data_IF_755121459459
#
_entry.id   IF_755121459459
#
_cell.length_a   1.000
_cell.length_b   1.000
_cell.length_c   1.000
_cell.angle_alpha   90.00
_cell.angle_beta   90.00
_cell.angle_gamma   90.00
#
_symmetry.space_group_name_H-M   'P 1'
#
loop_
_entity.id
_entity.type
_entity.pdbx_description
1 polymer ?
#
# COMPACT_ATOMS: atom_id res chain seq x y z
N UNK A 1 3.33 -13.59 -14.17
CA UNK A 1 4.65 -13.99 -14.90
C UNK A 1 4.29 -15.16 -15.23
N UNK A 2 4.03 -15.19 -16.84
CA UNK A 2 4.38 -16.51 -17.10
C UNK A 2 5.76 -17.04 -17.83
N UNK A 3 6.84 -18.01 -17.27
CA UNK A 3 7.78 -18.46 -18.07
C UNK A 3 7.66 -19.54 -19.18
N UNK A 4 8.24 -19.74 -20.57
CA UNK A 4 8.33 -20.80 -20.91
C UNK A 4 9.23 -20.65 -22.13
N UNK A 5 9.28 -21.39 -23.23
CA UNK A 5 9.92 -21.90 -24.40
C UNK A 5 9.33 -20.63 -25.53
N UNK A 6 9.70 -19.86 -26.24
CA UNK A 6 9.17 -19.12 -27.22
C UNK A 6 9.98 -19.86 -28.73
N UNK A 7 9.09 -19.37 -29.56
CA UNK A 7 9.49 -19.82 -31.13
C UNK A 7 10.18 -18.86 -31.32
N UNK A 8 11.21 -19.09 -32.48
CA UNK A 8 12.26 -17.66 -32.95
C UNK A 8 10.78 -17.24 -33.82
N UNK A 9 10.80 -16.16 -33.65
CA UNK A 9 9.87 -15.11 -34.68
C UNK A 9 10.07 -15.46 -36.41
N UNK A 10 9.23 -15.26 -37.35
CA UNK A 10 8.97 -15.14 -38.62
C UNK A 10 9.12 -14.16 -39.25
N UNK A 11 9.50 -13.76 -40.39
CA UNK A 11 9.43 -12.73 -41.15
C UNK A 11 7.87 -11.95 -41.30
N UNK A 12 8.08 -11.08 -40.68
CA UNK A 12 6.66 -9.96 -40.41
C UNK A 12 5.90 -10.24 -39.20
N UNK A 13 6.20 -11.28 -38.40
CA UNK A 13 5.98 -11.30 -37.01
C UNK A 13 6.31 -10.07 -35.94
N UNK A 14 5.19 -9.50 -35.42
CA UNK A 14 5.68 -8.66 -34.48
C UNK A 14 5.95 -9.25 -33.22
N UNK A 15 5.54 -10.17 -32.23
CA UNK A 15 6.25 -10.60 -31.35
C UNK A 15 6.64 -12.27 -31.11
N UNK A 16 7.17 -12.96 -30.87
CA UNK A 16 7.56 -14.32 -30.83
C UNK A 16 6.69 -15.28 -30.10
N UNK A 17 6.12 -16.52 -30.90
CA UNK A 17 5.13 -17.00 -30.01
C UNK A 17 5.45 -17.53 -29.05
N UNK A 18 4.94 -18.19 -27.75
CA UNK A 18 5.02 -18.82 -26.88
C UNK A 18 4.55 -20.34 -27.10
N UNK A 19 5.23 -21.53 -27.10
CA UNK A 19 5.49 -22.44 -27.02
C UNK A 19 4.87 -23.25 -26.39
N UNK A 20 5.43 -23.51 -25.01
CA UNK A 20 4.52 -23.73 -23.96
C UNK A 20 5.30 -23.45 -22.57
N UNK A 21 4.53 -23.43 -21.93
CA UNK A 21 4.65 -22.71 -20.18
C UNK A 21 5.19 -23.52 -19.22
N UNK A 22 6.09 -23.27 -18.71
CA UNK A 22 7.29 -24.12 -17.53
C UNK A 22 6.49 -23.55 -16.36
N UNK A 23 6.43 -22.28 -15.97
CA UNK A 23 5.39 -21.89 -14.77
C UNK A 23 4.96 -20.19 -14.94
N UNK A 24 3.97 -20.58 -14.18
CA UNK A 24 2.95 -19.16 -13.92
C UNK A 24 3.15 -18.77 -12.22
N UNK A 25 3.27 -17.64 -12.52
CA UNK A 25 3.89 -17.25 -11.23
C UNK A 25 5.27 -17.55 -10.16
N UNK A 26 5.89 -18.16 -10.47
CA UNK A 26 6.78 -19.58 -10.15
C UNK A 26 6.19 -20.73 -9.67
N UNK A 27 5.04 -20.91 -9.89
CA UNK A 27 4.46 -22.51 -9.48
C UNK A 27 4.49 -23.05 -11.01
N UNK A 28 4.40 -24.66 -11.18
CA UNK A 28 4.27 -25.44 -12.14
C UNK A 28 2.50 -24.91 -12.42
N UNK A 29 2.42 -25.30 -13.99
CA UNK A 29 1.22 -25.28 -14.37
C UNK A 29 0.16 -25.66 -13.74
N UNK A 30 0.29 -26.91 -13.43
CA UNK A 30 -0.67 -27.98 -12.57
C UNK A 30 -1.32 -27.36 -11.25
N UNK A 31 -0.49 -26.41 -10.72
CA UNK A 31 -0.75 -25.74 -9.09
C UNK A 31 -1.49 -24.93 -9.38
N UNK A 32 -1.71 -24.31 -10.23
CA UNK A 32 -2.41 -23.04 -10.76
C UNK A 32 -4.05 -23.29 -11.06
N UNK A 33 -3.80 -24.73 -11.11
CA UNK A 33 -5.44 -25.53 -11.64
C UNK A 33 -5.93 -25.67 -10.14
N UNK A 34 -5.48 -25.63 -9.09
CA UNK A 34 -5.92 -26.03 -7.81
C UNK A 34 -5.85 -24.91 -6.63
N UNK A 35 -5.39 -23.72 -7.07
CA UNK A 35 -5.41 -22.90 -6.24
C UNK A 35 -6.95 -21.90 -6.37
N UNK A 36 -7.25 -21.14 -5.32
CA UNK A 36 -8.40 -20.64 -5.26
C UNK A 36 -8.61 -19.35 -6.12
N UNK A 37 -9.68 -18.77 -6.31
CA UNK A 37 -10.22 -17.47 -7.25
C UNK A 37 -10.46 -16.62 -5.95
N UNK A 38 -9.19 -15.43 -6.20
CA UNK A 38 -9.20 -14.26 -4.96
C UNK A 38 -10.64 -13.82 -4.66
N UNK A 39 -11.77 -13.62 -5.51
CA UNK A 39 -12.93 -13.28 -5.28
C UNK A 39 -13.43 -14.24 -4.45
N UNK A 40 -13.51 -15.79 -4.49
CA UNK A 40 -14.26 -16.55 -3.89
C UNK A 40 -13.45 -16.58 -2.24
N UNK A 41 -12.18 -16.57 -1.99
CA UNK A 41 -11.71 -16.27 -0.77
C UNK A 41 -12.69 -15.59 0.38
N UNK A 42 -12.53 -16.56 1.40
CA UNK A 42 -13.54 -15.38 2.62
C UNK A 42 -12.20 -14.78 3.16
N UNK A 43 -12.96 -13.31 3.16
CA UNK A 43 -12.21 -12.39 4.18
C UNK A 43 -12.93 -12.45 5.46
N UNK A 44 -11.13 -12.24 6.27
CA UNK A 44 -11.82 -12.26 7.75
C UNK A 44 -10.97 -10.41 8.59
N UNK A 45 -11.14 -9.97 9.69
CA UNK A 45 -10.53 -9.42 10.41
C UNK A 45 -8.81 -9.33 10.29
N UNK A 46 -7.70 -8.27 9.95
CA UNK A 46 -6.21 -8.60 10.59
C UNK A 46 -6.52 -9.33 11.90
N UNK A 47 -6.00 -10.61 11.73
CA UNK A 47 -5.60 -11.08 13.44
C UNK A 47 -4.13 -11.33 13.95
N UNK A 48 -3.44 -11.30 12.45
CA UNK A 48 -1.65 -11.31 12.62
C UNK A 48 -1.11 -10.11 12.57
N UNK A 49 -0.28 -9.49 13.82
CA UNK A 49 0.45 -8.07 13.80
C UNK A 49 1.62 -8.58 12.78
N UNK A 50 1.75 -7.43 11.96
CA UNK A 50 3.22 -7.36 11.06
C UNK A 50 4.13 -6.32 11.91
N UNK A 51 5.25 -6.88 13.16
CA UNK A 51 5.31 -6.05 14.22
C UNK A 51 6.70 -5.29 13.08
N UNK A 52 6.98 -4.32 13.44
CA UNK A 52 7.80 -2.90 12.66
C UNK A 52 8.95 -2.72 13.62
N UNK A 53 9.19 -3.40 14.86
CA UNK A 53 9.89 -2.50 15.86
C UNK A 53 11.05 -3.77 15.44
N UNK A 54 12.28 -3.47 14.93
CA UNK A 54 13.47 -4.43 14.68
C UNK A 54 14.61 -3.40 15.57
N UNK A 55 15.89 -4.38 15.59
CA UNK A 55 16.83 -4.11 16.64
C UNK A 55 17.18 -3.12 15.67
N UNK A 56 17.98 -1.94 15.90
CA UNK A 56 18.37 -0.94 14.77
C UNK A 56 17.64 -0.04 14.39
N UNK A 57 16.22 0.00 14.72
CA UNK A 57 15.15 0.48 14.01
C UNK A 57 14.76 2.16 14.73
N UNK A 58 14.11 2.26 14.19
CA UNK A 58 13.61 3.87 14.38
C UNK A 58 12.38 4.07 15.70
N UNK A 59 12.46 5.19 16.19
CA UNK A 59 11.52 5.47 17.25
C UNK A 59 9.69 5.17 16.62
N UNK A 60 10.03 6.09 15.39
CA UNK A 60 8.91 5.67 14.03
C UNK A 60 8.15 4.18 14.11
N UNK A 61 8.79 2.97 14.18
CA UNK A 61 8.54 1.70 14.00
C UNK A 61 8.19 1.22 15.33
N UNK A 62 8.64 1.51 15.95
CA UNK A 62 7.72 1.45 18.16
C UNK A 62 6.47 2.13 18.35
N UNK A 63 6.33 3.67 17.58
CA UNK A 63 4.96 4.26 17.73
C UNK A 63 3.95 3.55 16.60
N UNK A 64 4.53 3.42 15.45
CA UNK A 64 3.56 2.59 14.48
C UNK A 64 2.82 0.93 15.19
N UNK A 65 3.83 0.22 15.89
CA UNK A 65 3.46 -0.80 16.39
C UNK A 65 2.77 -0.88 17.29
N UNK A 66 2.41 0.71 18.10
CA UNK A 66 1.78 0.72 19.40
C UNK A 66 0.21 1.73 19.63
N UNK A 67 0.26 2.54 18.11
CA UNK A 67 -0.59 3.80 17.88
C UNK A 67 -1.66 3.16 17.06
N UNK A 68 -0.81 3.02 15.53
CA UNK A 68 -1.28 2.36 14.38
C UNK A 68 -1.10 0.70 13.83
N UNK A 69 -1.47 -0.24 14.81
CA UNK A 69 -0.64 -1.68 14.45
C UNK A 69 -0.96 -1.85 13.27
N UNK A 70 -0.32 -2.75 12.48
CA UNK A 70 -0.58 -3.41 10.83
C UNK A 70 -0.25 -4.34 11.38
N UNK A 71 -1.95 -5.09 10.80
CA UNK A 71 -1.99 -6.44 10.62
C UNK A 71 -1.76 -6.61 9.10
N UNK A 72 -1.72 -8.39 9.00
CA UNK A 72 -1.88 -9.27 7.70
C UNK A 72 -3.64 -8.85 7.10
N UNK A 73 -3.33 -8.54 5.83
CA UNK A 73 -4.78 -8.04 5.68
C UNK A 73 -5.14 -6.64 5.27
N UNK A 74 -4.13 -5.67 6.43
CA UNK A 74 -4.67 -4.13 6.52
C UNK A 74 -5.03 -3.71 5.27
N UNK A 75 -5.62 -2.21 5.54
CA UNK A 75 -6.32 -1.29 4.49
C UNK A 75 -5.62 -0.10 5.15
N UNK A 76 -4.64 0.14 5.44
CA UNK A 76 -3.68 1.73 6.06
C UNK A 76 -3.73 2.91 5.13
N UNK A 77 -3.68 3.77 5.60
CA UNK A 77 -3.81 5.05 5.18
C UNK A 77 -2.66 5.83 5.80
N UNK A 78 -0.83 6.11 5.06
CA UNK A 78 -0.27 7.03 5.56
C UNK A 78 -0.28 8.39 5.00
N UNK A 79 -1.28 9.23 6.19
CA UNK A 79 -1.78 10.30 5.81
C UNK A 79 -0.36 11.58 5.83
N UNK A 80 -0.21 12.12 5.01
CA UNK A 80 1.24 13.26 4.83
C UNK A 80 1.01 14.43 4.24
N UNK A 81 1.05 15.27 5.28
CA UNK A 81 1.14 16.68 4.92
C UNK A 81 2.75 17.07 3.35
N UNK A 82 3.00 17.65 2.46
CA UNK A 82 4.16 17.87 2.23
C UNK A 82 5.35 18.40 2.96
N UNK A 83 6.30 17.08 2.96
CA UNK A 83 7.77 17.63 3.70
C UNK A 83 8.00 16.43 4.77
N UNK A 84 6.80 16.56 5.44
CA UNK A 84 6.90 15.22 6.98
C UNK A 84 7.23 14.57 7.23
N UNK A 85 7.99 13.93 6.05
CA UNK A 85 8.95 12.60 6.05
C UNK A 85 8.33 11.27 5.99
N UNK A 86 7.32 11.69 4.52
CA UNK A 86 6.85 10.44 3.94
C UNK A 86 7.80 9.06 3.82
N UNK A 87 8.31 9.68 2.79
CA UNK A 87 9.45 8.73 2.10
C UNK A 87 10.39 8.02 3.26
N UNK A 88 10.53 8.68 4.50
CA UNK A 88 11.67 8.25 5.28
C UNK A 88 10.81 6.68 5.65
N UNK A 89 9.97 7.13 6.50
CA UNK A 89 8.62 6.31 6.83
C UNK A 89 8.16 5.38 6.10
N UNK A 90 8.26 5.19 4.74
CA UNK A 90 8.17 3.94 3.98
C UNK A 90 9.19 3.35 3.82
N UNK A 91 10.51 3.92 3.63
CA UNK A 91 11.73 3.01 3.93
C UNK A 91 11.86 2.27 5.10
N UNK A 92 11.40 2.71 6.41
CA UNK A 92 11.61 1.85 7.62
C UNK A 92 10.49 1.01 7.59
N UNK A 93 9.30 1.12 7.11
CA UNK A 93 8.58 -0.01 7.07
C UNK A 93 8.44 -0.74 6.17
N UNK A 94 9.35 -0.31 5.14
CA UNK A 94 9.61 -1.68 4.08
C UNK A 94 11.00 -2.40 4.82
N UNK A 95 11.78 -2.02 5.20
CA UNK A 95 13.00 -2.55 5.93
C UNK A 95 12.24 -3.14 7.15
N UNK A 96 11.76 -3.21 7.77
CA UNK A 96 10.99 -3.29 9.03
C UNK A 96 9.82 -4.84 8.39
N UNK A 97 9.42 -4.78 7.58
CA UNK A 97 9.01 -5.99 6.88
C UNK A 97 9.87 -7.23 6.26
N UNK A 98 10.86 -5.94 5.66
CA UNK A 98 11.98 -7.16 4.80
C UNK A 98 12.48 -8.31 6.04
N UNK A 99 12.85 -7.92 7.58
CA UNK A 99 13.42 -8.26 8.40
C UNK A 99 12.61 -8.87 9.29
N UNK A 100 11.52 -8.06 9.36
CA UNK A 100 10.95 -9.29 10.50
C UNK A 100 9.97 -10.72 9.95
N UNK A 101 9.83 -10.22 8.49
CA UNK A 101 8.65 -11.32 7.47
C UNK A 101 9.48 -11.42 6.76
N UNK A 102 10.49 -12.57 6.17
CA UNK A 102 11.21 -12.85 5.46
C UNK A 102 10.52 -13.64 4.24
N UNK A 103 9.47 -14.09 4.76
CA UNK A 103 8.91 -15.08 3.53
C UNK A 103 7.65 -14.29 3.03
N UNK A 104 7.37 -12.69 3.62
CA UNK A 104 6.45 -12.18 2.82
C UNK A 104 6.81 -11.55 1.41
N UNK A 105 6.24 -11.45 0.53
CA UNK A 105 5.91 -10.42 -0.74
C UNK A 105 5.71 -8.92 -0.55
N UNK A 106 7.01 -8.22 -0.97
CA UNK A 106 6.74 -6.42 -1.04
C UNK A 106 6.34 -6.24 -2.18
N UNK A 107 5.40 -5.50 -2.39
CA UNK A 107 5.52 -4.93 -3.86
C UNK A 107 5.51 -3.24 -3.48
N UNK A 108 6.46 -2.36 -3.62
CA UNK A 108 6.62 -0.96 -4.02
C UNK A 108 6.03 -0.71 -5.01
N UNK A 109 4.91 0.20 -5.04
CA UNK A 109 4.34 1.15 -6.23
C UNK A 109 4.35 2.21 -6.11
N UNK A 110 5.37 2.85 -7.00
CA UNK A 110 5.29 4.48 -6.92
C UNK A 110 4.77 5.02 -8.25
N UNK A 111 3.41 6.13 -8.02
CA UNK A 111 2.81 6.39 -9.16
C UNK A 111 3.12 7.78 -9.27
N UNK A 112 3.39 8.17 -10.47
CA UNK A 112 3.74 9.82 -10.37
C UNK A 112 4.80 10.45 -9.83
N UNK A 113 5.81 9.58 -9.20
CA UNK A 113 6.83 9.52 -8.30
C UNK A 113 7.63 10.65 -9.46
N UNK A 114 9.39 11.04 -8.79
CA UNK A 114 10.59 11.77 -9.46
C UNK A 114 11.01 10.60 -9.77
N UNK A 115 11.96 10.67 -10.95
CA UNK A 115 12.86 9.83 -10.99
C UNK A 115 14.06 9.58 -9.67
N UNK A 116 14.75 10.11 -9.50
CA UNK A 116 15.60 10.39 -8.11
C UNK A 116 15.15 9.73 -7.16
N UNK A 117 13.29 9.86 -7.29
CA UNK A 117 13.04 9.07 -5.43
C UNK A 117 12.92 7.35 -5.99
N UNK A 118 12.39 7.13 -7.11
CA UNK A 118 12.43 5.75 -7.32
C UNK A 118 13.73 5.34 -7.47
N UNK A 119 14.92 5.89 -7.76
CA UNK A 119 16.55 5.22 -7.76
C UNK A 119 16.45 5.03 -6.29
N UNK A 120 16.40 6.45 -5.69
CA UNK A 120 16.52 5.95 -4.01
C UNK A 120 16.57 4.95 -3.12
N UNK A 121 14.68 4.73 -3.47
CA UNK A 121 13.78 3.79 -2.77
C UNK A 121 14.24 2.08 -3.28
N UNK A 122 14.59 1.88 -4.77
CA UNK A 122 15.28 0.70 -5.64
C UNK A 122 16.73 0.51 -4.54
N UNK A 123 17.70 1.75 -4.53
CA UNK A 123 18.81 1.09 -3.97
C UNK A 123 18.65 0.53 -2.69
N UNK A 124 17.84 1.83 -1.86
CA UNK A 124 16.90 1.41 -0.30
C UNK A 124 16.87 0.12 0.15
N UNK A 125 15.90 -0.41 -0.89
CA UNK A 125 15.03 -1.66 -0.66
C UNK A 125 15.44 -2.65 -1.74
N UNK A 126 16.16 -3.59 -0.99
CA UNK A 126 16.59 -4.89 -1.49
C UNK A 126 16.36 -6.41 -1.49
N UNK A 127 15.54 -7.49 -1.98
CA UNK A 127 15.10 -8.81 -1.47
C UNK A 127 14.71 -9.47 -2.29
N UNK A 128 14.91 -10.80 -2.36
CA UNK A 128 15.06 -11.92 -3.11
C UNK A 128 13.08 -11.65 -3.28
N UNK A 129 12.55 -11.12 -2.41
CA UNK A 129 10.42 -11.22 -2.54
C UNK A 129 10.19 -9.77 -2.51
N UNK A 130 11.28 -8.93 -3.26
CA UNK A 130 11.17 -7.30 -3.16
C UNK A 130 10.62 -7.46 -4.74
N UNK A 131 9.79 -6.24 -5.19
CA UNK A 131 9.60 -5.55 -6.45
C UNK A 131 9.10 -4.35 -5.98
N UNK A 132 9.97 -3.41 -7.04
CA UNK A 132 9.85 -2.01 -6.73
C UNK A 132 8.93 -1.67 -8.31
N UNK A 133 7.80 -1.70 -8.47
CA UNK A 133 7.25 -0.99 -9.83
C UNK A 133 6.90 0.56 -10.13
N UNK A 134 7.15 1.20 -10.85
CA UNK A 134 6.62 2.73 -10.87
C UNK A 134 6.17 2.92 -12.12
N UNK A 135 5.81 4.13 -12.57
CA UNK A 135 5.33 5.36 -13.19
C UNK A 135 5.76 6.39 -12.88
N UNK A 136 6.64 7.13 -13.73
CA UNK A 136 7.04 8.17 -13.08
C UNK A 136 6.43 9.43 -13.67
N UNK A 137 6.55 11.23 -13.37
CA UNK A 137 5.42 12.08 -13.11
C UNK A 137 5.54 12.31 -14.93
N UNK A 138 6.76 12.10 -15.93
CA UNK A 138 6.57 12.22 -17.78
C UNK A 138 6.39 11.04 -18.16
N UNK A 139 5.22 9.90 -17.74
CA UNK A 139 4.45 9.32 -18.27
C UNK A 139 3.26 9.61 -18.05
N UNK A 140 2.39 8.90 -19.20
CA UNK A 140 0.89 9.27 -19.42
C UNK A 140 -0.07 8.39 -18.41
N UNK A 141 -1.04 9.55 -18.29
CA UNK A 141 -2.16 9.39 -16.79
C UNK A 141 -2.37 7.68 -17.36
N UNK A 142 -2.60 6.81 -18.48
CA UNK A 142 -2.87 5.46 -18.94
C UNK A 142 -1.93 5.17 -18.57
N UNK A 143 -0.06 4.86 -18.70
CA UNK A 143 0.13 3.85 -18.14
C UNK A 143 0.26 4.60 -16.40
N UNK A 144 -0.14 5.19 -15.70
CA UNK A 144 -0.04 4.90 -14.28
C UNK A 144 -1.27 4.26 -14.19
N UNK A 145 -2.70 4.04 -14.89
CA UNK A 145 -3.78 3.16 -14.13
C UNK A 145 -3.31 1.54 -15.08
N UNK A 146 -2.93 2.02 -15.80
CA UNK A 146 -1.98 0.03 -16.75
C UNK A 146 -1.62 -0.42 -15.67
N UNK A 147 -0.26 0.62 -14.80
CA UNK A 147 0.61 -0.48 -14.02
C UNK A 147 -0.04 -0.74 -12.24
N UNK A 148 -0.57 0.26 -11.96
CA UNK A 148 -1.80 -0.14 -10.82
C UNK A 148 -2.39 -1.48 -11.03
N UNK A 149 -3.42 -1.47 -12.24
CA UNK A 149 -3.95 -3.01 -12.39
C UNK A 149 -3.32 -4.08 -12.38
N UNK A 150 -2.26 -3.94 -13.08
CA UNK A 150 -1.24 -4.89 -13.05
C UNK A 150 -0.45 -5.37 -11.98
N UNK A 151 -0.46 -4.88 -10.96
CA UNK A 151 0.17 -4.81 -9.90
C UNK A 151 -0.72 -5.26 -9.06
N UNK A 152 -1.58 -5.05 -8.75
CA UNK A 152 -2.95 -5.60 -7.99
C UNK A 152 -3.57 -7.31 -8.47
N UNK A 153 -3.15 -7.18 -9.58
CA UNK A 153 -3.76 -8.48 -10.36
C UNK A 153 -2.79 -9.50 -10.21
N UNK A 154 -1.48 -8.81 -9.72
CA UNK A 154 -0.28 -9.29 -9.52
C UNK A 154 -0.01 -10.15 -8.06
N UNK A 155 -0.62 -9.25 -7.42
CA UNK A 155 -0.63 -9.50 -5.68
C UNK A 155 -1.87 -10.76 -5.54
N UNK A 156 -2.91 -10.11 -6.16
CA UNK A 156 -4.23 -11.44 -5.89
C UNK A 156 -3.58 -12.66 -6.55
N UNK A 157 -2.63 -12.95 -7.41
CA UNK A 157 -2.11 -14.06 -8.10
C UNK A 157 -1.67 -14.80 -6.62
N UNK A 158 -0.46 -13.64 -6.40
CA UNK A 158 0.03 -14.62 -5.03
C UNK A 158 -0.40 -15.16 -3.98
N UNK A 159 -1.66 -14.21 -3.73
CA UNK A 159 -2.93 -14.51 -2.37
C UNK A 159 -3.04 -15.69 -2.78
N UNK A 160 -3.64 -16.21 -3.92
CA UNK A 160 -4.09 -17.26 -4.39
C UNK A 160 -3.49 -18.11 -4.07
N UNK A 161 -1.78 -18.50 -4.34
CA UNK A 161 -1.21 -19.32 -3.53
C UNK A 161 -0.87 -19.47 -2.12
N UNK A 162 -1.59 -18.59 -1.57
CA UNK A 162 -1.28 -18.86 -0.08
C UNK A 162 -0.44 -17.86 0.72
N UNK A 163 0.09 -16.84 -0.12
CA UNK A 163 1.20 -15.94 -0.01
C UNK A 163 0.71 -14.98 0.71
N UNK A 164 1.71 -14.52 1.48
CA UNK A 164 1.34 -13.32 2.49
C UNK A 164 1.68 -11.91 1.36
N UNK A 165 0.86 -11.22 0.90
CA UNK A 165 1.66 -9.81 0.19
C UNK A 165 1.24 -8.23 0.32
N UNK A 166 2.56 -7.38 0.69
CA UNK A 166 2.54 -6.46 0.80
C UNK A 166 2.68 -4.83 -0.23
N UNK A 167 2.04 -4.73 -0.44
CA UNK A 167 1.83 -3.23 -1.10
C UNK A 167 1.88 -1.92 -0.61
N UNK A 168 3.40 -1.47 -0.54
CA UNK A 168 4.05 -0.04 -0.18
C UNK A 168 3.20 1.02 -2.06
N UNK A 169 2.12 1.85 -1.80
CA UNK A 169 1.48 2.45 -2.31
C UNK A 169 1.77 4.04 -2.36
N UNK A 170 2.68 4.69 -2.86
CA UNK A 170 2.92 6.07 -3.45
C UNK A 170 2.65 6.58 -4.03
N UNK A 171 1.47 7.46 -4.49
CA UNK A 171 0.22 7.41 -3.62
C UNK A 171 -1.05 7.52 -4.17
N UNK A 172 -1.93 6.71 -3.06
CA UNK A 172 -3.03 6.77 -3.50
C UNK A 172 -3.80 7.95 -4.10
N UNK A 173 -3.55 9.41 -3.94
CA UNK A 173 -4.04 10.83 -4.28
C UNK A 173 -3.68 11.00 -5.85
N UNK A 174 -2.44 10.60 -5.86
CA UNK A 174 -2.14 11.02 -7.39
C UNK A 174 -2.37 9.58 -8.14
N UNK A 175 -2.72 8.00 -7.87
CA UNK A 175 -3.61 7.63 -8.27
C UNK A 175 -5.24 8.04 -8.86
N UNK A 176 -5.75 8.55 -8.42
CA UNK A 176 -6.92 9.07 -8.26
C UNK A 176 -6.86 9.88 -9.24
N UNK A 177 -5.80 11.35 -8.92
CA UNK A 177 -5.57 12.10 -9.92
C UNK A 177 -5.91 11.58 -11.50
N UNK A 178 -4.78 10.63 -11.48
CA UNK A 178 -4.69 9.89 -13.03
C UNK A 178 -6.16 9.08 -13.71
N UNK A 179 -6.48 8.90 -12.22
CA UNK A 179 -7.99 8.30 -13.40
C UNK A 179 -8.82 9.51 -13.41
N UNK A 180 -8.53 10.28 -13.00
CA UNK A 180 -9.97 11.59 -13.24
C UNK A 180 -9.54 12.04 -14.62
N UNK A 181 -8.07 11.64 -15.22
CA UNK A 181 -7.68 12.49 -16.38
C UNK A 181 -8.25 11.27 -17.57
N UNK A 182 -8.15 10.15 -17.36
CA UNK A 182 -8.78 9.51 -17.95
C UNK A 182 -9.71 8.35 -18.12
N UNK A 183 -10.70 8.75 -17.21
CA UNK A 183 -12.45 8.05 -17.17
C UNK A 183 -12.90 9.29 -17.80
N UNK A 184 -14.36 8.48 -18.57
CA UNK A 184 -14.84 9.34 -19.26
C UNK A 184 -15.74 10.19 -18.34
N UNK A 185 -16.05 11.07 -18.40
CA UNK A 185 -17.15 12.37 -17.81
C UNK A 185 -18.09 11.35 -17.53
N UNK A 186 -18.66 11.64 -15.81
CA UNK A 186 -19.70 10.88 -16.02
C UNK A 186 -21.09 12.21 -15.41
N UNK A 187 -20.75 13.29 -15.79
CA UNK A 187 -21.41 14.07 -15.70
C UNK A 187 -21.95 15.19 -14.21
N UNK A 188 -21.54 14.75 -13.67
CA UNK A 188 -21.25 15.09 -11.79
C UNK A 188 -19.35 15.43 -11.73
N UNK A 189 -19.86 16.23 -10.78
CA UNK A 189 -17.83 16.80 -9.97
C UNK A 189 -18.13 17.08 -9.11
N UNK A 190 -17.30 16.53 -7.86
CA UNK A 190 -17.60 16.74 -7.06
C UNK A 190 -16.31 17.71 -6.52
N UNK A 191 -15.80 18.57 -5.34
CA UNK A 191 -15.46 19.65 -5.15
C UNK A 191 -14.01 19.57 -5.69
N UNK A 192 -13.13 20.16 -5.89
CA UNK A 192 -12.11 20.27 -6.64
C UNK A 192 -11.41 19.33 -8.45
N UNK A 193 -12.96 19.19 -8.68
CA UNK A 193 -12.95 19.25 -9.97
C UNK A 193 -12.84 17.17 -10.30
N UNK A 194 -13.27 16.84 -9.07
CA UNK A 194 -13.46 15.38 -9.13
C UNK A 194 -14.16 14.83 -9.60
N UNK A 195 -14.22 13.72 -10.94
CA UNK A 195 -15.53 13.03 -11.26
C UNK A 195 -15.82 11.94 -10.09
N UNK A 196 -16.74 11.29 -9.72
CA UNK A 196 -16.83 10.39 -8.74
C UNK A 196 -16.85 8.65 -9.12
N UNK A 197 -16.79 8.77 -10.77
CA UNK A 197 -15.86 7.70 -11.30
C UNK A 197 -14.47 7.79 -11.56
N UNK A 198 -13.98 8.29 -11.44
CA UNK A 198 -12.31 8.44 -11.46
C UNK A 198 -12.27 7.36 -9.68
N UNK A 199 -12.81 7.86 -8.80
CA UNK A 199 -12.41 6.76 -7.50
C UNK A 199 -12.75 5.05 -7.78
N UNK A 200 -13.60 5.06 -8.42
CA UNK A 200 -14.38 3.12 -8.56
C UNK A 200 -13.23 2.26 -8.78
N UNK A 201 -12.32 2.82 -9.48
CA UNK A 201 -10.71 1.80 -9.28
C UNK A 201 -9.89 1.59 -8.28
N UNK A 202 -9.58 3.02 -8.45
CA UNK A 202 -8.76 2.68 -7.11
C UNK A 202 -9.07 2.53 -5.64
N UNK A 203 -10.88 2.65 -5.23
CA UNK A 203 -10.99 2.24 -4.33
C UNK A 203 -11.26 0.82 -3.89
N UNK A 204 -11.45 0.04 -5.56
CA UNK A 204 -11.16 -1.14 -6.34
C UNK A 204 -9.51 -2.08 -5.42
N UNK A 205 -8.91 -1.07 -5.84
CA UNK A 205 -7.32 -1.41 -5.67
C UNK A 205 -7.30 -1.24 -4.08
N UNK A 206 -7.44 -0.67 -3.06
CA UNK A 206 -7.21 -0.40 -2.06
C UNK A 206 -8.06 -1.22 -1.26
N UNK A 207 -9.34 -1.48 -2.09
CA UNK A 207 -10.39 -2.89 -1.31
C UNK A 207 -10.06 -3.99 -1.39
N UNK A 208 -8.95 -4.41 -2.14
CA UNK A 208 -8.59 -5.26 -2.65
C UNK A 208 -7.47 -5.79 -0.80
N UNK A 209 -7.16 -5.22 -0.06
CA UNK A 209 -6.54 -5.45 1.14
C UNK A 209 -7.48 -6.28 1.92
N UNK A 210 -6.72 -7.50 2.05
CA UNK A 210 -7.66 -8.36 2.58
C UNK A 210 -6.94 -9.67 3.44
N UNK A 211 -7.17 -10.27 4.93
CA UNK A 211 -6.64 -11.34 4.93
C UNK A 211 -7.59 -12.32 4.75
N UNK A 212 -7.22 -13.65 4.83
CA UNK A 212 -7.86 -14.83 3.85
C UNK A 212 -8.17 -15.98 4.93
N UNK A 213 -9.23 -16.74 5.43
CA UNK A 213 -9.25 -17.69 5.94
C UNK A 213 -9.08 -18.79 5.38
N UNK A 214 -8.71 -18.77 3.81
CA UNK A 214 -8.02 -20.23 3.22
C UNK A 214 -6.30 -20.02 3.10
N UNK A 215 -5.85 -18.60 4.26
CA UNK A 215 -4.31 -18.44 4.22
C UNK A 215 -4.09 -17.41 2.80
N UNK A 216 -3.14 -17.05 3.21
CA UNK A 216 -2.61 -15.64 2.27
C UNK A 216 -3.34 -14.57 2.89
N UNK A 217 -3.04 -13.86 2.66
CA UNK A 217 -3.00 -11.88 2.73
C UNK A 217 -2.40 -11.22 1.78
N UNK A 218 -3.36 -10.19 1.64
CA UNK A 218 -2.97 -8.88 0.99
C UNK A 218 -3.10 -7.43 1.67
N UNK A 219 -1.88 -7.45 1.93
CA UNK A 219 -1.98 -6.20 2.94
C UNK A 219 -1.98 -4.48 1.75
N UNK A 220 -2.48 -3.72 1.97
CA UNK A 220 -1.90 -2.26 1.28
C UNK A 220 -1.86 -1.40 2.68
N UNK A 221 -0.72 -0.46 2.23
CA UNK A 221 -0.24 0.72 2.81
C UNK A 221 -0.06 1.51 1.73
N UNK A 222 -1.11 2.67 1.78
CA UNK A 222 -0.82 3.37 0.67
C UNK A 222 -1.08 4.96 1.27
N UNK A 223 -0.18 5.69 0.81
CA UNK A 223 0.06 7.43 1.17
C UNK A 223 -0.79 7.92 0.77
N UNK A 224 -1.58 8.75 1.78
CA UNK A 224 -2.36 10.14 0.91
C UNK A 224 -1.74 11.66 1.09
N UNK A 225 -1.74 12.33 0.42
CA UNK A 225 -1.47 13.41 0.24
C UNK A 225 -2.62 14.37 0.80
N UNK A 226 -1.93 15.79 2.16
CA UNK A 226 -2.90 16.46 2.52
C UNK A 226 -2.48 17.94 2.68
N UNK A 227 -2.99 19.23 3.05
CA UNK A 227 -2.90 20.09 3.05
C UNK A 227 -1.58 20.86 1.60
N UNK A 228 -1.96 20.16 0.82
CA UNK A 228 -1.17 20.63 -0.41
C UNK A 228 -2.10 21.89 -1.24
N UNK A 229 -2.65 22.48 -0.38
CA UNK A 229 -3.41 23.64 -1.16
C UNK A 229 -4.53 23.10 -2.31
N UNK A 230 -4.77 21.93 -2.47
CA UNK A 230 -5.90 21.28 -3.61
C UNK A 230 -6.68 20.83 -2.86
N UNK A 231 -7.99 21.25 -3.27
CA UNK A 231 -9.33 21.20 -2.69
C UNK A 231 -9.12 19.38 -3.61
N UNK A 232 -9.15 19.04 -4.94
CA UNK A 232 -9.05 17.64 -5.06
C UNK A 232 -8.56 16.54 -4.17
N UNK A 233 -7.22 17.01 -3.46
CA UNK A 233 -6.66 16.12 -2.41
C UNK A 233 -7.32 16.09 -0.95
N UNK A 234 -7.75 16.93 -0.77
CA UNK A 234 -8.50 16.59 -0.10
C UNK A 234 -10.37 15.71 0.28
N UNK A 235 -10.51 15.78 -0.66
CA UNK A 235 -11.59 15.17 -0.79
C UNK A 235 -11.25 13.85 -1.46
N UNK A 236 -10.48 13.52 -2.12
CA UNK A 236 -9.48 12.22 -2.01
C UNK A 236 -9.26 11.57 -0.71
N UNK A 237 -8.58 12.41 -0.43
CA UNK A 237 -8.33 11.82 1.25
C UNK A 237 -9.64 10.97 2.15
N UNK A 238 -10.76 12.59 1.97
CA UNK A 238 -12.15 12.28 2.92
C UNK A 238 -12.61 10.81 1.86
N UNK A 239 -12.58 10.69 0.93
CA UNK A 239 -13.38 9.32 0.57
C UNK A 239 -12.64 7.79 0.44
N UNK A 240 -11.41 8.06 0.81
CA UNK A 240 -10.31 7.38 1.05
C UNK A 240 -10.42 6.69 2.91
N UNK A 241 -10.41 7.50 3.30
CA UNK A 241 -10.93 7.54 5.07
C UNK A 241 -11.88 6.13 5.13
N UNK A 242 -12.55 6.49 4.59
CA UNK A 242 -14.04 5.41 4.93
C UNK A 242 -13.43 3.98 4.22
N UNK A 243 -12.85 4.24 3.65
CA UNK A 243 -12.79 2.53 2.83
C UNK A 243 -11.44 1.70 3.80
N UNK A 244 -10.32 2.36 4.41
CA UNK A 244 -9.33 2.17 5.28
C UNK A 244 -10.05 1.67 6.77
N UNK A 245 -8.95 1.02 7.42
CA UNK A 245 -9.14 0.27 8.72
C UNK A 245 -7.87 1.12 9.29
N UNK A 246 -6.87 1.74 9.13
CA UNK A 246 -6.08 2.15 10.20
C UNK A 246 -5.20 3.45 9.35
N UNK A 247 -5.32 4.27 9.93
CA UNK A 247 -4.56 5.23 9.46
C UNK A 247 -3.39 6.15 10.57
N UNK A 248 -2.13 6.58 9.48
CA UNK A 248 -0.61 6.91 10.42
C UNK A 248 -0.80 7.92 10.31
N UNK A 249 -1.37 9.37 10.59
CA UNK A 249 -1.41 10.71 10.31
C UNK A 249 0.66 11.44 10.54
N UNK A 250 0.95 12.13 9.64
CA UNK A 250 2.03 13.15 10.01
C UNK A 250 1.74 14.38 10.06
N UNK A 251 1.79 15.41 11.43
CA UNK A 251 1.70 16.58 11.15
C UNK A 251 2.95 17.46 10.96
N UNK A 252 2.03 18.49 10.43
CA UNK A 252 3.14 19.74 9.93
C UNK A 252 3.77 20.33 10.70
N UNK A 253 2.75 20.24 11.98
CA UNK A 253 3.03 21.44 13.15
C UNK A 253 4.93 20.88 13.55
N UNK A 254 4.26 19.89 14.26
CA UNK A 254 5.69 18.62 14.51
C UNK A 254 7.16 18.19 14.02
N UNK A 255 6.47 18.70 12.63
CA UNK A 255 7.63 18.96 11.24
C UNK A 255 8.42 20.20 11.77
N UNK A 256 7.99 21.05 11.32
CA UNK A 256 8.32 22.53 11.62
C UNK A 256 8.79 22.55 13.08
N UNK A 257 8.51 22.45 14.03
CA UNK A 257 8.93 22.22 15.13
C UNK A 257 10.49 21.15 15.10
N UNK A 258 10.38 20.18 13.92
CA UNK A 258 11.46 19.45 14.14
C UNK A 258 11.03 18.29 14.75
N UNK A 259 10.44 17.99 15.29
CA UNK A 259 9.69 16.99 16.38
C UNK A 259 9.76 15.63 15.61
N UNK A 260 10.76 14.74 15.48
CA UNK A 260 10.70 13.49 14.48
C UNK A 260 10.08 12.27 15.40
N UNK A 261 9.62 11.29 14.60
CA UNK A 261 8.98 11.64 13.79
C UNK A 261 7.91 12.38 14.28
N UNK A 262 7.59 12.85 12.75
CA UNK A 262 6.22 13.99 13.05
C UNK A 262 4.76 12.89 13.06
N UNK A 263 4.54 12.32 14.21
CA UNK A 263 3.40 11.73 13.65
C UNK A 263 2.58 12.29 14.97
N UNK A 264 1.19 12.24 14.24
CA UNK A 264 0.23 12.63 15.45
C UNK A 264 -0.55 11.56 16.06
N UNK A 265 -0.39 11.25 17.24
CA UNK A 265 -0.56 9.95 17.77
C UNK A 265 -2.07 9.84 18.38
N UNK A 266 -2.88 11.40 18.44
CA UNK A 266 -4.40 11.03 18.13
C UNK A 266 -5.26 10.92 17.65
N UNK A 267 -4.73 11.23 16.17
CA UNK A 267 -5.37 10.97 14.61
C UNK A 267 -4.91 9.93 14.07
N UNK A 268 -3.88 8.74 14.42
CA UNK A 268 -3.89 7.99 14.42
C UNK A 268 -4.42 6.65 14.85
N UNK A 269 -4.61 5.18 14.20
CA UNK A 269 -4.89 4.05 14.61
C UNK A 269 -5.43 3.25 13.93
N UNK A 270 -5.95 2.12 14.57
CA UNK A 270 -6.23 1.14 13.63
C UNK A 270 -7.70 0.46 13.80
N UNK A 271 -8.21 0.30 13.30
CA UNK A 271 -9.72 -0.21 13.48
C UNK A 271 -9.87 -1.82 14.28
N UNK A 272 -10.12 -2.19 15.04
CA UNK A 272 -10.14 -3.33 15.89
C UNK A 272 -8.37 -3.93 16.05
N UNK A 273 -7.57 -2.91 16.68
CA UNK A 273 -6.69 -2.81 17.02
C UNK A 273 -6.76 -4.14 18.40
N UNK A 274 -7.38 -4.42 19.29
CA UNK A 274 -7.80 -5.66 20.04
C UNK A 274 -7.49 -6.81 19.73
N UNK A 275 -7.64 -6.87 18.17
CA UNK A 275 -7.26 -8.49 17.90
C UNK A 275 -5.67 -8.31 17.49
N UNK A 276 -4.90 -7.04 17.62
CA UNK A 276 -3.54 -6.95 17.06
C UNK A 276 -2.41 -6.52 18.49
N UNK A 277 -3.28 -6.33 19.50
CA UNK A 277 -2.22 -6.03 20.95
C UNK A 277 -2.59 -6.54 21.90
N UNK A 278 -1.86 -6.77 22.69
CA UNK A 278 -1.72 -7.71 23.61
C UNK A 278 -2.79 -6.47 25.25
N UNK A 279 -3.26 -7.12 25.76
CA UNK A 279 -3.86 -6.26 26.77
C UNK A 279 -3.01 -5.43 27.61
N UNK A 280 -1.88 -5.68 28.04
CA UNK A 280 -1.12 -5.15 28.56
C UNK A 280 -0.56 -3.42 27.49
N UNK A 281 -0.45 -3.97 26.27
CA UNK A 281 0.16 -3.08 25.11
C UNK A 281 -1.30 -1.85 24.82
N UNK A 282 -2.68 -2.65 25.03
CA UNK A 282 -3.78 -1.43 25.09
C UNK A 282 -3.74 -0.68 25.74
N UNK A 283 -3.65 -1.46 27.29
CA UNK A 283 -3.58 -0.82 28.41
C UNK A 283 -2.48 0.55 28.50
N UNK A 284 -1.49 0.17 28.56
CA UNK A 284 -0.75 1.67 27.86
C UNK A 284 -0.45 2.33 26.44
N UNK A 285 -1.05 2.01 25.62
CA UNK A 285 -1.54 2.90 24.96
C UNK A 285 -2.73 4.02 24.85
N UNK A 286 -3.89 3.33 25.90
CA UNK A 286 -4.64 3.83 26.27
C UNK A 286 -4.32 5.53 27.53
N UNK A 287 -3.75 5.00 28.61
CA UNK A 287 -2.94 5.95 29.33
C UNK A 287 -2.08 7.14 28.14
N UNK A 288 -1.45 6.23 27.65
CA UNK A 288 -0.70 7.38 27.03
C UNK A 288 -1.46 8.26 25.88
N UNK A 289 -2.70 8.20 25.15
CA UNK A 289 -3.68 8.83 24.86
C UNK A 289 -4.34 10.01 25.43
N UNK A 290 -4.58 9.46 26.90
CA UNK A 290 -5.45 9.98 27.82
C UNK A 290 -4.30 11.66 28.29
N UNK A 291 -2.89 11.11 28.79
CA UNK A 291 -1.94 12.05 29.00
C UNK A 291 -1.42 13.06 27.90
N UNK A 292 -1.90 12.57 26.90
CA UNK A 292 -1.87 13.64 25.49
C UNK A 292 -2.95 14.75 25.49
N UNK A 293 -4.25 13.56 25.71
CA UNK A 293 -5.49 14.81 25.73
C UNK A 293 -5.56 15.84 26.36
N UNK A 294 -5.28 15.89 28.18
CA UNK A 294 -5.21 16.48 29.22
C UNK A 294 -3.96 17.59 29.50
N UNK A 295 -2.94 17.20 28.32
CA UNK A 295 -1.27 18.25 28.44
C UNK A 295 -1.85 19.26 26.87
N UNK A 296 -3.00 19.18 26.54
CA UNK A 296 -3.23 19.98 25.40
C UNK A 296 -4.39 21.22 26.02
N UNK A 297 -5.00 21.16 27.13
CA UNK A 297 -5.87 22.52 27.76
C UNK A 297 -4.75 23.01 28.46
#
# INVERSE_FOLDING_TARGET
IIQGNIRIKTQGEKFSALLYVTSINGFHPSEGQKRYNFENMTPIFPDERLIMERPGGTTAMRIVDLISPIGKGQRGMIVSPPKAGKTTLLKDVAKSILKNNKDMHLIILLIDERPEEVTDIREAIQGPNVEVIYSTFDELPEHHKRVSEMVVERARRLVEHKQDVVILLDSITRLARAYNLVVPPSGRTLSGGLDPGALHMPKRFFGAARNMREGGSLTILATALVDTGSKMDDVIYEEFKGTGNMELVLDRKLQEKRVFPAIDIQKSGTRREDLLLSREEQEAVYICLLYTSDAAD
#
